data_IF_724456105494
#
_entry.id   IF_724456105494
#
_cell.length_a   1.000
_cell.length_b   1.000
_cell.length_c   1.000
_cell.angle_alpha   90.00
_cell.angle_beta   90.00
_cell.angle_gamma   90.00
#
_symmetry.space_group_name_H-M   'P 1'
#
loop_
_entity.id
_entity.type
_entity.pdbx_description
1 polymer ?
#
# COMPACT_ATOMS: atom_id res chain seq x y z
N UNK A 1 -13.15 6.78 15.30
CA UNK A 1 -13.29 7.48 14.01
C UNK A 1 -14.46 8.47 14.15
N UNK A 2 -14.25 9.32 13.26
CA UNK A 2 -15.11 10.73 12.87
C UNK A 2 -15.31 11.00 11.66
N UNK A 3 -16.43 11.91 11.12
CA UNK A 3 -16.79 11.75 10.09
C UNK A 3 -16.98 13.62 9.82
N UNK A 4 -17.17 14.50 8.91
CA UNK A 4 -17.36 15.08 8.44
C UNK A 4 -18.63 16.22 8.71
N UNK A 5 -19.44 16.05 9.64
CA UNK A 5 -20.62 15.74 9.73
C UNK A 5 -20.70 16.22 11.57
N UNK A 6 -20.27 15.94 12.05
CA UNK A 6 -19.98 16.50 13.53
C UNK A 6 -20.08 15.21 14.12
N UNK A 7 -19.62 13.86 13.93
CA UNK A 7 -20.34 12.36 14.49
C UNK A 7 -19.15 12.14 14.79
N UNK A 8 -19.26 10.71 16.15
CA UNK A 8 -18.20 10.34 16.03
C UNK A 8 -18.99 8.43 16.02
N UNK A 9 -17.85 7.55 15.88
CA UNK A 9 -18.21 6.18 15.94
C UNK A 9 -17.07 5.68 16.53
N UNK A 10 -17.82 4.55 17.83
CA UNK A 10 -17.67 3.55 18.31
C UNK A 10 -18.02 1.79 18.23
N UNK A 11 -16.87 1.64 18.31
CA UNK A 11 -17.14 -0.25 18.34
C UNK A 11 -17.49 -0.35 19.89
N UNK A 12 -18.84 -1.18 19.84
CA UNK A 12 -19.46 -1.59 21.05
C UNK A 12 -19.01 -3.57 20.66
N UNK A 13 -17.83 -3.46 21.72
CA UNK A 13 -17.48 -4.85 21.07
C UNK A 13 -18.33 -6.64 21.85
N UNK A 14 -18.57 -6.19 22.92
CA UNK A 14 -19.18 -7.55 23.46
C UNK A 14 -20.80 -7.47 22.92
N UNK A 15 -21.68 -5.72 22.80
CA UNK A 15 -22.90 -5.62 21.68
C UNK A 15 -22.75 -5.80 20.63
N UNK A 16 -21.84 -5.79 19.79
CA UNK A 16 -21.86 -6.57 18.58
C UNK A 16 -22.06 -5.33 17.48
N UNK A 17 -22.04 -4.06 17.83
CA UNK A 17 -22.60 -2.77 16.94
C UNK A 17 -21.84 -1.84 16.81
N UNK A 18 -21.93 -1.15 15.73
CA UNK A 18 -21.31 0.62 16.17
C UNK A 18 -22.56 1.20 17.09
N UNK A 19 -21.86 2.14 17.43
CA UNK A 19 -22.36 3.43 17.91
C UNK A 19 -22.50 4.74 17.29
N UNK A 20 -22.74 5.51 16.65
CA UNK A 20 -22.87 6.87 16.15
C UNK A 20 -23.13 7.99 17.22
N UNK A 21 -21.94 8.58 17.25
CA UNK A 21 -22.66 9.87 18.44
C UNK A 21 -22.25 11.24 17.72
N UNK A 22 -23.38 11.80 18.54
CA UNK A 22 -22.96 13.20 18.31
C UNK A 22 -22.22 14.00 19.20
N UNK A 23 -21.24 15.07 18.57
CA UNK A 23 -20.30 15.57 18.76
C UNK A 23 -21.36 16.75 19.59
N UNK A 24 -20.26 17.20 20.57
CA UNK A 24 -20.69 18.56 21.39
C UNK A 24 -22.29 17.64 22.58
N UNK A 25 -23.07 16.92 22.27
CA UNK A 25 -24.12 16.49 23.29
C UNK A 25 -23.32 15.64 23.39
N UNK A 26 -22.86 14.38 22.72
CA UNK A 26 -22.44 13.33 23.53
C UNK A 26 -23.28 12.70 23.39
N UNK A 27 -24.50 12.23 22.82
CA UNK A 27 -25.49 11.85 22.71
C UNK A 27 -25.48 10.31 21.49
N UNK A 28 -25.84 9.29 22.00
CA UNK A 28 -26.08 8.34 20.77
C UNK A 28 -27.10 8.41 19.94
N UNK A 29 -27.08 8.72 18.67
CA UNK A 29 -28.13 9.35 17.42
C UNK A 29 -28.03 8.00 16.91
N UNK A 30 -27.77 6.83 16.80
CA UNK A 30 -27.79 5.69 15.91
C UNK A 30 -27.42 4.54 16.78
N UNK A 31 -27.72 3.00 16.32
CA UNK A 31 -26.85 2.29 16.70
C UNK A 31 -27.03 0.62 15.51
N UNK A 32 -26.12 0.45 15.13
CA UNK A 32 -25.96 -0.68 13.83
C UNK A 32 -25.61 -1.85 14.28
N UNK A 33 -26.58 -2.83 14.73
CA UNK A 33 -25.81 -4.19 14.96
C UNK A 33 -25.10 -5.12 13.98
N UNK A 34 -24.24 -5.33 13.65
CA UNK A 34 -23.36 -5.71 13.18
C UNK A 34 -22.39 -7.21 13.51
N UNK A 35 -22.08 -7.93 12.61
CA UNK A 35 -21.26 -9.14 13.00
C UNK A 35 -20.48 -8.85 14.58
N UNK A 36 -20.34 -10.08 15.24
CA UNK A 36 -19.97 -9.88 16.58
C UNK A 36 -18.73 -9.61 17.19
N UNK A 37 -18.03 -9.42 18.18
CA UNK A 37 -16.74 -8.61 18.36
C UNK A 37 -16.17 -8.09 17.73
N UNK A 38 -16.76 -6.59 17.26
CA UNK A 38 -16.28 -5.92 16.42
C UNK A 38 -15.41 -4.92 17.57
N UNK A 39 -14.09 -4.95 16.84
CA UNK A 39 -12.50 -4.43 17.30
C UNK A 39 -12.31 -3.07 17.00
N UNK A 40 -11.92 -2.71 15.97
CA UNK A 40 -11.28 -2.02 14.97
C UNK A 40 -12.38 -1.09 13.58
N UNK A 41 -12.65 0.18 13.54
CA UNK A 41 -13.39 0.46 13.20
C UNK A 41 -12.04 1.56 12.09
N UNK A 42 -12.48 2.17 11.05
CA UNK A 42 -11.89 3.08 10.04
C UNK A 42 -13.02 3.92 8.93
N UNK A 43 -12.86 5.17 9.22
CA UNK A 43 -13.07 6.21 8.09
C UNK A 43 -11.83 6.51 6.86
N UNK A 44 -12.58 7.49 6.45
CA UNK A 44 -11.83 8.13 5.57
C UNK A 44 -11.11 9.48 6.33
N UNK A 45 -9.65 9.44 6.40
CA UNK A 45 -9.24 10.82 7.58
C UNK A 45 -9.79 10.52 8.76
N UNK A 46 -10.52 9.39 8.96
CA UNK A 46 -11.48 9.84 10.47
C UNK A 46 -10.94 9.59 11.90
N UNK A 47 -9.51 9.35 11.92
CA UNK A 47 -8.35 9.81 12.97
C UNK A 47 -7.95 11.18 12.61
N UNK A 48 -8.47 11.86 11.83
CA UNK A 48 -7.83 12.84 11.47
C UNK A 48 -8.30 14.47 11.66
N UNK A 49 -7.69 15.53 12.07
CA UNK A 49 -8.49 17.06 12.23
C UNK A 49 -9.13 17.20 11.01
N UNK A 50 -9.23 16.62 9.85
CA UNK A 50 -10.14 16.94 8.66
C UNK A 50 -11.05 15.41 8.54
N UNK A 51 -11.63 14.92 9.01
CA UNK A 51 -12.22 13.84 8.40
C UNK A 51 -13.61 13.98 7.34
N UNK A 52 -13.35 13.43 6.03
CA UNK A 52 -14.13 13.27 4.97
C UNK A 52 -14.91 12.26 4.53
N UNK A 53 -14.68 11.12 5.74
CA UNK A 53 -15.63 9.62 5.39
C UNK A 53 -17.24 9.74 4.80
N UNK A 54 -17.60 8.89 4.26
CA UNK A 54 -19.26 9.03 4.03
C UNK A 54 -18.97 7.37 3.95
N UNK A 55 -18.10 6.49 4.63
CA UNK A 55 -18.29 4.73 4.85
C UNK A 55 -17.50 4.78 5.84
N UNK A 56 -17.96 3.55 6.70
CA UNK A 56 -17.22 3.25 7.85
C UNK A 56 -16.98 1.75 7.50
N UNK A 57 -16.00 1.26 7.71
CA UNK A 57 -15.42 -0.29 7.27
C UNK A 57 -15.40 -0.46 9.17
N UNK A 58 -16.21 -1.62 9.70
CA UNK A 58 -15.87 -2.31 10.86
C UNK A 58 -15.46 -3.90 10.45
N UNK A 59 -14.43 -4.44 11.39
CA UNK A 59 -13.83 -5.07 11.44
C UNK A 59 -14.22 -6.60 13.18
N UNK A 60 -15.30 -7.50 12.80
CA UNK A 60 -14.78 -8.48 13.63
C UNK A 60 -13.82 -9.15 13.95
N UNK A 61 -13.57 -9.37 15.57
CA UNK A 61 -12.04 -9.83 15.22
C UNK A 61 -11.68 -10.64 16.35
N UNK A 62 -12.58 -11.24 17.06
CA UNK A 62 -12.22 -12.22 17.69
C UNK A 62 -13.83 -13.18 17.87
N UNK A 63 -13.90 -13.97 16.61
CA UNK A 63 -15.72 -14.85 16.44
C UNK A 63 -15.41 -16.17 17.13
N UNK A 64 -13.79 -16.19 17.85
CA UNK A 64 -13.56 -17.52 18.29
C UNK A 64 -12.92 -17.80 19.50
N UNK A 65 -12.66 -19.07 20.12
CA UNK A 65 -11.82 -19.02 21.08
C UNK A 65 -12.40 -18.38 22.65
N UNK A 66 -12.08 -17.61 23.50
CA UNK A 66 -11.97 -17.19 24.68
C UNK A 66 -13.38 -16.29 24.53
N UNK A 67 -13.82 -15.69 23.45
CA UNK A 67 -15.16 -14.85 23.42
C UNK A 67 -16.20 -15.57 22.93
N UNK A 68 -16.35 -16.91 22.53
CA UNK A 68 -17.35 -17.27 21.99
C UNK A 68 -18.89 -17.48 22.89
N UNK A 69 -18.69 -16.93 24.39
CA UNK A 69 -19.72 -16.82 24.74
C UNK A 69 -20.56 -15.22 24.66
N UNK A 70 -20.05 -14.92 23.87
CA UNK A 70 -20.83 -13.53 23.77
C UNK A 70 -21.55 -13.72 22.37
N UNK A 71 -21.82 -14.13 21.54
CA UNK A 71 -22.64 -14.71 20.42
C UNK A 71 -22.16 -15.83 19.63
N UNK A 72 -23.14 -16.59 18.63
CA UNK A 72 -23.00 -17.69 17.69
C UNK A 72 -21.55 -17.71 16.87
N UNK A 73 -20.88 -18.81 16.87
CA UNK A 73 -19.04 -18.60 16.24
C UNK A 73 -19.58 -18.62 14.72
N UNK A 74 -18.86 -17.18 14.22
CA UNK A 74 -19.20 -16.62 12.91
C UNK A 74 -17.59 -16.70 12.15
N UNK A 75 -17.44 -16.72 11.10
CA UNK A 75 -16.06 -16.07 10.08
C UNK A 75 -16.27 -14.71 10.54
N UNK A 76 -14.84 -14.45 10.81
CA UNK A 76 -14.42 -13.03 10.68
C UNK A 76 -14.79 -12.27 9.49
N UNK A 77 -15.15 -11.20 9.55
CA UNK A 77 -15.10 -10.35 8.23
C UNK A 77 -15.17 -8.80 8.67
N UNK A 78 -15.12 -8.43 7.32
CA UNK A 78 -15.08 -6.65 7.53
C UNK A 78 -16.83 -6.12 6.76
N UNK A 79 -17.48 -5.09 8.09
CA UNK A 79 -18.66 -4.62 7.36
C UNK A 79 -18.12 -3.35 6.78
N UNK A 80 -18.90 -3.37 5.86
CA UNK A 80 -18.79 -1.58 4.96
C UNK A 80 -19.92 -0.76 5.44
N UNK A 81 -19.90 -0.61 6.01
CA UNK A 81 -21.22 1.11 6.60
C UNK A 81 -21.36 2.31 6.02
N UNK A 82 -22.29 2.24 5.42
CA UNK A 82 -22.86 3.99 4.88
C UNK A 82 -23.43 4.43 6.14
N UNK A 83 -22.59 5.75 6.73
CA UNK A 83 -22.47 6.83 7.68
C UNK A 83 -22.86 8.25 7.11
N UNK A 84 -22.92 8.19 6.10
CA UNK A 84 -23.85 10.16 5.50
C UNK A 84 -25.06 10.23 5.80
N UNK A 85 -25.69 9.27 6.17
CA UNK A 85 -27.54 9.77 6.65
C UNK A 85 -27.65 10.17 7.89
N UNK A 86 -28.83 10.13 8.21
CA UNK A 86 -28.66 10.46 10.15
C UNK A 86 -29.01 8.45 10.32
N UNK A 87 -29.16 7.60 9.56
CA UNK A 87 -29.24 6.32 10.53
C UNK A 87 -27.64 5.41 9.59
N UNK A 88 -27.36 4.94 10.10
CA UNK A 88 -26.68 4.19 9.21
C UNK A 88 -27.09 3.01 8.70
N UNK A 89 -26.54 2.42 7.66
CA UNK A 89 -26.76 1.68 6.94
C UNK A 89 -25.37 0.40 6.15
N UNK A 90 -25.87 -0.69 6.94
CA UNK A 90 -24.60 -1.99 6.27
C UNK A 90 -25.16 -2.64 4.78
N UNK A 91 -24.22 -2.11 4.05
CA UNK A 91 -24.38 -2.07 3.01
C UNK A 91 -23.52 -3.55 2.47
N UNK A 92 -22.35 -3.54 2.90
CA UNK A 92 -21.67 -5.26 2.51
C UNK A 92 -20.86 -5.62 3.78
N UNK A 93 -20.77 -7.02 3.45
CA UNK A 93 -20.38 -8.12 4.72
C UNK A 93 -19.30 -8.85 3.43
N UNK A 94 -18.03 -9.41 3.82
CA UNK A 94 -16.62 -10.00 3.21
C UNK A 94 -16.36 -10.46 4.39
N UNK A 95 -16.45 -11.57 4.51
CA UNK A 95 -15.24 -12.87 4.75
C UNK A 95 -13.68 -11.95 4.62
N UNK A 96 -13.13 -12.28 5.88
CA UNK A 96 -11.38 -12.18 5.88
C UNK A 96 -10.88 -13.26 6.38
N UNK A 97 -9.44 -12.96 5.95
CA UNK A 97 -9.17 -13.96 7.52
C UNK A 97 -8.66 -14.10 8.99
N UNK A 98 -8.94 -14.77 9.57
CA UNK A 98 -8.85 -14.35 11.21
C UNK A 98 -8.13 -13.41 11.76
N UNK A 99 -8.92 -12.93 12.67
CA UNK A 99 -8.57 -11.40 13.19
C UNK A 99 -8.03 -10.57 12.36
N UNK A 100 -8.90 -9.98 11.96
CA UNK A 100 -8.76 -8.45 11.04
C UNK A 100 -8.63 -7.32 12.31
N UNK A 101 -7.04 -6.95 11.63
CA UNK A 101 -6.69 -5.80 12.66
C UNK A 101 -6.85 -4.23 12.30
N UNK A 102 -6.75 -4.33 10.80
CA UNK A 102 -6.51 -3.19 9.98
C UNK A 102 -7.11 -2.94 8.91
N UNK A 103 -8.01 -1.64 8.71
CA UNK A 103 -8.42 -1.45 7.27
C UNK A 103 -8.16 0.37 7.15
N UNK A 104 -7.96 0.72 5.91
CA UNK A 104 -7.88 2.07 5.52
C UNK A 104 -8.79 2.12 4.26
N UNK A 105 -9.48 3.72 4.11
CA UNK A 105 -10.32 4.46 3.35
C UNK A 105 -9.78 5.26 2.45
N UNK A 106 -9.25 5.49 1.72
CA UNK A 106 -8.68 6.93 0.99
C UNK A 106 -10.06 6.97 -0.14
N UNK A 107 -10.20 7.90 -0.20
CA UNK A 107 -10.85 9.01 -1.45
C UNK A 107 -10.35 8.70 -2.79
N UNK A 108 -11.03 8.05 -3.92
CA UNK A 108 -10.85 8.22 -5.16
C UNK A 108 -9.78 9.23 -5.60
N UNK A 109 -10.22 10.56 -5.44
CA UNK A 109 -9.53 11.29 -6.04
C UNK A 109 -8.03 12.20 -5.58
N UNK A 110 -8.03 11.40 -4.03
CA UNK A 110 -6.35 11.24 -3.52
C UNK A 110 -5.72 10.34 -3.80
N UNK A 111 -6.42 8.99 -4.52
CA UNK A 111 -5.66 8.31 -4.96
C UNK A 111 -4.82 8.24 -6.03
N UNK A 112 -3.13 8.06 -6.05
CA UNK A 112 -2.32 7.96 -6.91
C UNK A 112 -2.29 6.46 -7.44
N UNK A 113 -2.47 6.30 -8.27
CA UNK A 113 -2.90 4.59 -8.79
C UNK A 113 -1.35 3.98 -9.60
N UNK A 114 -0.93 2.99 -9.20
CA UNK A 114 0.07 2.80 -9.86
C UNK A 114 -0.38 2.56 -11.57
N UNK A 115 0.54 3.66 -12.57
CA UNK A 115 0.44 3.51 -13.75
C UNK A 115 1.26 2.45 -14.36
N UNK A 116 0.67 2.46 -15.56
CA UNK A 116 1.39 0.98 -16.85
C UNK A 116 1.97 1.91 -17.78
N UNK A 117 3.00 2.15 -18.03
CA UNK A 117 4.04 3.19 -19.16
C UNK A 117 3.97 2.05 -20.33
N UNK A 118 2.94 2.46 -21.22
CA UNK A 118 3.57 2.28 -22.87
C UNK A 118 4.33 2.42 -23.47
N UNK A 119 5.35 1.00 -23.91
CA UNK A 119 6.99 1.36 -24.38
C UNK A 119 6.80 2.58 -25.03
N UNK A 120 6.28 2.72 -25.84
CA UNK A 120 6.15 3.83 -27.01
C UNK A 120 6.38 5.17 -26.27
N UNK A 121 6.11 5.48 -24.99
CA UNK A 121 5.80 6.52 -24.28
C UNK A 121 7.03 6.64 -23.28
N UNK A 122 7.82 5.54 -23.26
CA UNK A 122 9.36 5.62 -22.50
C UNK A 122 10.18 6.21 -23.33
N UNK A 123 10.52 7.09 -22.84
CA UNK A 123 11.74 8.32 -23.92
C UNK A 123 13.13 8.35 -23.73
N UNK A 124 13.21 7.20 -22.71
CA UNK A 124 14.08 7.04 -22.03
C UNK A 124 15.45 6.33 -23.05
N UNK A 125 16.56 6.66 -23.54
CA UNK A 125 17.45 6.02 -25.09
C UNK A 125 18.02 4.61 -24.29
N UNK A 126 17.92 4.68 -23.18
CA UNK A 126 18.42 3.64 -22.65
C UNK A 126 17.69 2.45 -21.86
N UNK A 127 16.34 3.20 -22.33
CA UNK A 127 15.80 2.01 -22.07
C UNK A 127 15.70 0.48 -22.42
N UNK A 128 15.36 -0.61 -21.73
CA UNK A 128 15.76 -1.99 -22.10
C UNK A 128 15.05 -2.79 -21.78
N UNK A 129 14.16 -3.51 -23.14
CA UNK A 129 12.98 -4.54 -22.79
C UNK A 129 13.18 -5.83 -23.26
N UNK A 130 14.17 -6.56 -22.81
CA UNK A 130 14.43 -8.01 -22.98
C UNK A 130 15.51 -7.49 -21.79
N UNK A 131 15.61 -9.34 -21.27
CA UNK A 131 16.71 -9.06 -20.49
C UNK A 131 18.35 -9.65 -20.50
N UNK A 132 18.21 -10.08 -21.94
CA UNK A 132 19.18 -10.09 -22.97
C UNK A 132 19.99 -8.89 -23.09
N UNK A 133 18.91 -7.36 -23.03
CA UNK A 133 19.63 -6.41 -23.45
C UNK A 133 20.51 -5.38 -22.28
N UNK A 134 20.58 -6.43 -21.30
CA UNK A 134 20.79 -5.97 -19.91
C UNK A 134 22.24 -5.77 -20.27
N UNK A 135 23.22 -5.12 -19.08
CA UNK A 135 24.40 -4.57 -19.90
C UNK A 135 25.31 -3.83 -18.50
N UNK A 136 26.50 -3.69 -18.65
CA UNK A 136 27.56 -3.51 -17.58
C UNK A 136 28.51 -2.76 -18.73
N UNK A 137 28.54 -1.24 -19.61
CA UNK A 137 29.48 -0.76 -20.01
C UNK A 137 30.58 0.64 -18.93
N UNK A 138 31.79 0.56 -19.34
CA UNK A 138 32.72 1.39 -18.78
C UNK A 138 33.26 2.15 -20.01
N UNK A 139 33.19 3.47 -19.63
CA UNK A 139 34.61 4.58 -20.36
C UNK A 139 35.00 5.18 -19.34
N UNK A 140 36.49 4.75 -19.46
CA UNK A 140 37.24 5.16 -18.16
C UNK A 140 36.30 4.54 -17.09
N UNK A 141 36.05 5.86 -15.91
CA UNK A 141 35.84 6.19 -14.95
C UNK A 141 34.47 5.84 -14.47
N UNK A 142 33.53 6.00 -15.88
CA UNK A 142 32.24 6.31 -15.96
C UNK A 142 31.42 4.97 -16.14
N UNK A 143 30.86 4.00 -15.65
CA UNK A 143 30.02 3.44 -15.77
C UNK A 143 28.51 3.35 -16.01
N UNK A 144 28.11 2.87 -16.79
CA UNK A 144 26.69 2.49 -17.26
C UNK A 144 26.44 1.46 -17.18
N UNK A 145 25.16 1.29 -16.11
CA UNK A 145 24.67 0.00 -16.45
C UNK A 145 22.77 -0.25 -16.81
N UNK A 146 22.54 -0.85 -18.00
CA UNK A 146 21.38 -1.07 -18.24
C UNK A 146 20.69 -2.29 -17.57
N UNK A 147 19.75 -2.04 -16.79
CA UNK A 147 19.06 -3.15 -15.72
C UNK A 147 17.36 -3.34 -15.80
N UNK A 148 17.44 -4.51 -16.26
CA UNK A 148 15.83 -4.99 -16.21
C UNK A 148 15.47 -5.23 -14.83
N UNK A 149 14.23 -4.51 -14.52
CA UNK A 149 13.60 -5.48 -13.38
C UNK A 149 12.63 -6.43 -13.81
N UNK A 150 12.25 -7.24 -13.69
CA UNK A 150 10.85 -8.59 -14.06
C UNK A 150 10.66 -9.60 -12.90
N UNK A 151 9.71 -9.47 -12.51
CA UNK A 151 8.97 -10.81 -11.06
C UNK A 151 10.14 -11.09 -10.50
N UNK A 152 10.29 -10.26 -9.32
CA UNK A 152 11.52 -10.93 -8.21
C UNK A 152 13.26 -10.90 -8.73
N UNK A 153 13.13 -10.41 -9.92
CA UNK A 153 14.72 -10.82 -10.14
C UNK A 153 14.84 -9.65 -11.08
N UNK A 154 16.51 -9.44 -11.17
CA UNK A 154 17.27 -8.59 -11.99
C UNK A 154 18.05 -8.61 -12.85
N UNK A 155 18.49 -8.03 -13.95
CA UNK A 155 19.49 -8.54 -14.65
C UNK A 155 19.82 -7.16 -15.34
N UNK A 156 21.47 -7.31 -15.54
CA UNK A 156 22.46 -8.17 -14.98
C UNK A 156 22.53 -8.31 -13.27
N UNK A 157 22.35 -9.89 -12.71
CA UNK A 157 21.99 -9.99 -11.20
C UNK A 157 23.39 -9.74 -10.61
N UNK A 158 24.73 -9.27 -11.26
CA UNK A 158 26.09 -9.11 -10.87
C UNK A 158 26.29 -7.94 -11.34
N UNK A 159 26.82 -7.13 -11.04
CA UNK A 159 27.25 -5.50 -11.36
C UNK A 159 29.00 -5.59 -10.82
N UNK A 160 29.96 -5.63 -11.25
CA UNK A 160 31.92 -5.01 -11.18
C UNK A 160 31.84 -3.79 -11.38
N UNK A 161 32.42 -2.98 -10.34
CA UNK A 161 33.06 -1.66 -10.66
C UNK A 161 34.31 -1.58 -9.69
N UNK A 162 35.09 -0.17 -10.22
CA UNK A 162 36.48 -0.23 -9.40
C UNK A 162 35.75 1.11 -8.71
N UNK A 163 36.20 0.79 -7.28
CA UNK A 163 36.31 1.79 -6.49
C UNK A 163 36.63 3.37 -7.24
N UNK A 164 35.98 4.49 -6.85
CA UNK A 164 35.75 5.31 -7.32
C UNK A 164 35.15 5.73 -8.67
N UNK A 165 34.36 4.65 -8.89
CA UNK A 165 33.98 5.09 -10.39
C UNK A 165 32.62 5.66 -9.83
N UNK A 166 32.23 6.68 -11.54
CA UNK A 166 30.96 6.98 -11.24
C UNK A 166 29.87 5.94 -11.98
N UNK A 167 28.66 5.82 -11.43
CA UNK A 167 28.06 4.72 -11.63
C UNK A 167 26.64 5.10 -11.90
N UNK A 168 26.27 5.06 -13.49
CA UNK A 168 24.82 5.56 -14.11
C UNK A 168 24.40 4.45 -14.10
N UNK A 169 22.87 3.88 -13.45
CA UNK A 169 21.96 2.60 -13.28
C UNK A 169 20.87 3.47 -14.12
N UNK A 170 20.26 2.50 -15.83
CA UNK A 170 18.79 2.69 -15.74
C UNK A 170 18.27 1.43 -15.46
N UNK A 171 16.99 1.43 -14.96
CA UNK A 171 16.78 0.57 -14.51
C UNK A 171 15.12 0.76 -15.15
N UNK A 172 14.91 -0.55 -15.91
CA UNK A 172 13.38 -0.33 -16.86
C UNK A 172 12.89 -1.92 -16.11
N UNK A 173 11.89 -1.29 -15.80
CA UNK A 173 10.85 -2.08 -15.40
C UNK A 173 9.68 -2.75 -16.47
N UNK A 174 10.09 -4.03 -17.26
CA UNK A 174 9.36 -4.41 -18.32
C UNK A 174 7.76 -5.26 -18.10
N UNK A 175 7.69 -5.02 -16.86
CA UNK A 175 6.43 -5.65 -16.55
C UNK A 175 5.01 -4.62 -17.20
N UNK A 176 3.87 -5.30 -17.27
CA UNK A 176 3.28 -4.65 -18.25
C UNK A 176 1.37 -4.76 -17.41
N UNK A 177 1.86 -4.75 -16.26
CA UNK A 177 0.32 -5.02 -15.33
C UNK A 177 0.76 -4.05 -14.14
N UNK A 178 -0.79 -3.17 -13.53
CA UNK A 178 -0.68 -2.38 -12.47
C UNK A 178 -0.73 -2.42 -11.29
N UNK A 179 0.02 -4.29 -11.14
CA UNK A 179 0.35 -4.50 -9.55
C UNK A 179 2.04 -5.18 -9.58
N UNK A 180 2.46 -5.43 -10.52
CA UNK A 180 3.60 -5.47 -10.74
C UNK A 180 5.55 -3.96 -10.74
N UNK A 181 4.91 -3.34 -9.23
CA UNK A 181 5.87 -2.49 -9.52
C UNK A 181 7.35 -2.99 -8.77
N UNK A 182 8.13 -2.62 -9.30
CA UNK A 182 9.54 -2.96 -8.39
C UNK A 182 10.29 -1.85 -7.58
N UNK A 183 10.73 -2.56 -6.51
CA UNK A 183 11.37 -1.70 -5.19
C UNK A 183 13.18 -1.93 -6.01
N UNK A 184 13.62 -1.02 -6.19
CA UNK A 184 15.54 -0.83 -5.62
C UNK A 184 16.16 -0.38 -4.76
N UNK A 185 16.54 -1.64 -4.07
CA UNK A 185 17.59 -0.73 -3.13
C UNK A 185 18.81 -1.42 -3.03
N UNK A 186 19.76 -0.11 -2.69
CA UNK A 186 21.29 -0.52 -2.35
C UNK A 186 21.81 0.49 -1.45
N UNK A 187 21.50 -0.06 0.17
CA UNK A 187 21.65 0.74 1.29
C UNK A 187 22.87 1.33 1.44
N UNK A 188 23.81 0.68 0.98
CA UNK A 188 25.09 1.34 1.64
C UNK A 188 25.25 2.68 0.49
N UNK A 189 24.75 2.79 -0.35
CA UNK A 189 24.58 4.50 -1.15
C UNK A 189 23.42 4.75 -0.77
N UNK A 190 22.13 4.68 0.26
CA UNK A 190 21.14 5.01 0.66
C UNK A 190 20.56 5.42 -0.81
N UNK A 191 20.28 4.63 -1.88
CA UNK A 191 19.57 4.15 -3.16
C UNK A 191 18.63 3.39 -2.48
N UNK A 192 16.87 4.14 -2.37
CA UNK A 192 16.04 2.77 -2.38
C UNK A 192 14.88 3.95 -3.72
N UNK A 193 14.78 3.19 -4.48
CA UNK A 193 13.68 3.52 -5.86
C UNK A 193 12.78 2.47 -6.07
N UNK A 194 11.31 3.38 -6.35
CA UNK A 194 10.63 2.30 -7.06
C UNK A 194 10.04 2.49 -8.40
N UNK A 195 9.84 1.71 -9.25
CA UNK A 195 9.84 1.83 -10.61
C UNK A 195 8.60 1.41 -11.12
N UNK A 196 7.80 1.72 -11.65
CA UNK A 196 6.16 1.94 -11.83
C UNK A 196 6.72 0.70 -13.52
N UNK A 197 5.71 -0.17 -14.00
CA UNK A 197 6.07 -0.80 -14.97
C UNK A 197 5.68 -0.11 -16.57
N UNK A 198 6.73 -0.39 -16.86
CA UNK A 198 7.06 0.26 -18.47
C UNK A 198 7.89 1.63 -17.69
N UNK A 199 8.00 2.04 -16.82
CA UNK A 199 9.04 3.12 -16.16
C UNK A 199 10.62 2.50 -16.47
N UNK A 200 11.11 3.59 -16.60
CA UNK A 200 13.09 4.05 -16.70
C UNK A 200 13.15 5.08 -15.51
N UNK A 201 13.64 4.22 -14.29
CA UNK A 201 14.77 5.25 -13.79
C UNK A 201 15.79 4.98 -13.77
N UNK A 202 16.36 6.67 -13.41
CA UNK A 202 18.25 6.71 -13.46
C UNK A 202 18.29 6.99 -12.13
N UNK A 203 19.78 6.37 -11.50
CA UNK A 203 20.09 6.50 -10.87
C UNK A 203 21.46 6.49 -10.96
N UNK A 204 22.26 7.57 -9.95
CA UNK A 204 23.69 8.08 -9.91
C UNK A 204 24.35 7.92 -8.54
N UNK A 205 25.45 7.53 -8.39
CA UNK A 205 26.26 7.82 -7.63
C UNK A 205 27.78 6.79 -7.78
N UNK A 206 28.84 6.95 -6.64
CA UNK A 206 30.15 7.49 -7.11
C UNK A 206 30.52 5.79 -6.17
N UNK A 207 30.89 5.07 -6.26
CA UNK A 207 31.31 3.74 -5.98
C UNK A 207 32.50 3.96 -4.69
N UNK A 208 32.58 4.91 -3.87
CA UNK A 208 33.45 5.21 -3.63
C UNK A 208 34.24 4.10 -2.35
N UNK A 209 33.36 2.85 -1.99
CA UNK A 209 33.56 1.93 -1.00
C UNK A 209 33.60 0.42 -1.73
N UNK A 210 34.65 0.12 -1.37
CA UNK A 210 35.40 -1.26 -1.47
C UNK A 210 34.29 -1.78 -0.58
N UNK A 211 34.12 -3.45 -1.40
CA UNK A 211 33.27 -4.38 -1.02
C UNK A 211 32.40 -4.71 -1.91
N UNK A 212 31.49 -6.14 -1.42
CA UNK A 212 30.07 -6.83 -2.19
C UNK A 212 29.03 -6.29 -1.31
N UNK A 213 27.76 -5.19 -2.15
CA UNK A 213 26.72 -4.99 -1.47
C UNK A 213 25.52 -6.02 -2.13
N UNK A 214 24.90 -6.02 -1.49
CA UNK A 214 23.26 -6.58 -2.28
C UNK A 214 22.38 -5.70 -2.64
N UNK A 215 21.89 -5.59 -3.72
CA UNK A 215 20.99 -4.79 -4.12
C UNK A 215 19.99 -5.71 -4.58
N UNK A 216 18.47 -5.43 -3.97
CA UNK A 216 17.36 -5.99 -3.80
C UNK A 216 16.13 -5.18 -4.38
#
# INVERSE_FOLDING_TARGET
QFDDQGFAYTSLFVESAVAKWKLGTWEIVDKIPISYNIGHLATAEGDTVNPDGKYLIALNKLSHGRHMNVGPSQPESSQLINISGEKMKLIYDAFTEPEPHYAQLIKADKLKPIEVYPREENKNPNAIWDMKDASVSSNGSDVTVKLVAVRSSFEPNKIEVNQGDKVTIYITNIEQTTDELHGFGLLEYNINVVVDPGETKIIEFVADKAGVFPYY
#
